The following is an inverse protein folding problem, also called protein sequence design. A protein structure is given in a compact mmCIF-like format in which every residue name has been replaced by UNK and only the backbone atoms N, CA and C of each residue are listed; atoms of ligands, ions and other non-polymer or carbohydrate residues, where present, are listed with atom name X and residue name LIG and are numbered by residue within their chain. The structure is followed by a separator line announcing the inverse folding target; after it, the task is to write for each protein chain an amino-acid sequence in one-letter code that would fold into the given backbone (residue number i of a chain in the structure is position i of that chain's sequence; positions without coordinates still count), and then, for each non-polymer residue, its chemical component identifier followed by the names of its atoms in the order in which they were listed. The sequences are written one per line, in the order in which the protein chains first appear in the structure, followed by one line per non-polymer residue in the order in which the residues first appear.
data_IF_945946687440
#
_entry.id   IF_945946687440
#
_cell.length_a   1.000
_cell.length_b   1.000
_cell.length_c   1.000
_cell.angle_alpha   90.00
_cell.angle_beta   90.00
_cell.angle_gamma   90.00
#
_symmetry.space_group_name_H-M   'P 1'
#
loop_
_entity.id
_entity.type
_entity.pdbx_description
1 polymer ?
#
# COMPACT_ATOMS: atom_id res chain seq x y z
N UNK A 1 -3.91 32.69 29.91
CA UNK A 1 -3.88 33.17 28.71
C UNK A 1 -2.17 33.40 28.03
N UNK A 2 -2.29 32.03 27.66
CA UNK A 2 -1.03 31.87 27.12
C UNK A 2 -0.73 32.22 25.47
N UNK A 3 0.25 32.78 25.36
CA UNK A 3 -0.03 33.56 23.82
C UNK A 3 1.27 32.96 23.65
N UNK A 4 1.72 32.32 22.67
CA UNK A 4 3.08 32.03 21.88
C UNK A 4 2.84 31.59 20.82
N UNK A 5 3.18 31.72 19.53
CA UNK A 5 3.86 32.12 18.06
C UNK A 5 3.55 31.21 17.18
N UNK A 6 2.54 31.86 16.40
CA UNK A 6 2.17 31.23 15.35
C UNK A 6 3.38 31.29 14.24
N UNK A 7 4.32 30.55 14.35
CA UNK A 7 5.20 30.24 13.04
C UNK A 7 5.00 28.85 13.04
N UNK A 8 4.93 28.70 12.02
CA UNK A 8 4.97 26.96 11.34
C UNK A 8 6.43 26.59 11.20
N UNK A 9 6.62 25.82 12.25
CA UNK A 9 8.16 25.14 11.90
C UNK A 9 8.06 24.26 10.79
N UNK A 10 9.15 24.11 10.31
CA UNK A 10 8.92 23.73 9.06
C UNK A 10 8.74 22.06 9.43
N UNK A 11 8.07 21.55 8.78
CA UNK A 11 7.35 19.88 8.49
C UNK A 11 8.79 18.82 8.73
N UNK A 12 8.82 18.59 9.87
CA UNK A 12 10.22 17.56 9.44
C UNK A 12 10.19 16.38 8.66
N UNK A 13 10.87 15.74 8.54
CA UNK A 13 10.79 14.06 7.80
C UNK A 13 10.37 13.38 8.30
N UNK A 14 10.33 13.06 9.71
CA UNK A 14 9.32 12.16 10.24
C UNK A 14 7.91 12.46 10.09
N UNK A 15 7.62 13.58 10.41
CA UNK A 15 6.05 13.93 10.46
C UNK A 15 5.45 14.27 9.06
N UNK A 16 6.50 14.27 8.31
CA UNK A 16 5.81 13.96 7.13
C UNK A 16 5.91 12.49 6.58
N UNK A 17 6.67 11.80 7.08
CA UNK A 17 6.98 10.18 6.74
C UNK A 17 5.82 9.21 7.89
N UNK A 18 4.84 10.20 8.65
CA UNK A 18 3.97 9.29 9.48
C UNK A 18 2.65 9.79 8.12
N UNK A 19 2.46 11.06 7.59
CA UNK A 19 1.25 11.06 7.03
C UNK A 19 1.16 10.37 5.52
N UNK A 20 2.48 9.99 5.08
CA UNK A 20 2.45 9.24 3.73
C UNK A 20 1.41 8.07 3.36
N UNK A 21 0.88 6.64 4.69
CA UNK A 21 0.13 6.34 4.35
C UNK A 21 -1.17 6.73 3.81
N UNK A 22 -1.88 7.97 4.53
CA UNK A 22 -2.78 8.51 4.30
C UNK A 22 -2.67 9.06 2.96
N UNK A 23 -1.61 10.15 2.34
CA UNK A 23 -1.22 10.47 1.00
C UNK A 23 -1.29 9.08 -0.16
N UNK A 24 -1.57 8.43 0.25
CA UNK A 24 -1.48 7.24 -1.12
C UNK A 24 -2.10 6.65 -0.74
N UNK A 25 -3.55 6.90 0.47
CA UNK A 25 -4.23 5.68 0.35
C UNK A 25 -5.62 6.22 -0.17
N UNK A 26 -5.43 8.14 0.16
CA UNK A 26 -6.66 8.93 -0.89
C UNK A 26 -6.31 8.87 -2.33
N UNK A 27 -6.66 7.73 -3.08
CA UNK A 27 -6.53 7.41 -4.26
C UNK A 27 -5.89 8.63 -5.61
N UNK A 28 -5.84 9.84 -5.25
CA UNK A 28 -5.33 11.39 -5.80
C UNK A 28 -5.23 11.97 -4.94
N UNK A 29 -4.03 12.57 -5.32
CA UNK A 29 -3.67 14.08 -5.21
C UNK A 29 -4.03 15.25 -4.32
N UNK A 30 -4.91 15.10 -3.45
CA UNK A 30 -6.03 15.38 -2.78
C UNK A 30 -4.90 16.01 -1.67
N UNK A 31 -4.04 15.23 -0.94
CA UNK A 31 -3.28 14.95 -0.01
C UNK A 31 -1.46 15.74 -0.10
N UNK A 32 -1.41 15.85 -1.34
CA UNK A 32 0.36 16.65 -2.07
C UNK A 32 -0.30 18.25 -2.46
N UNK A 33 -1.52 18.63 -1.96
CA UNK A 33 -2.32 20.19 -2.03
C UNK A 33 -2.00 20.75 -0.89
N UNK A 34 -1.51 20.18 0.06
CA UNK A 34 -1.21 20.93 1.66
C UNK A 34 -0.23 21.54 1.29
N UNK A 35 0.04 22.93 1.65
CA UNK A 35 1.52 24.07 1.18
C UNK A 35 2.14 23.15 1.51
N UNK A 36 2.06 22.63 2.81
CA UNK A 36 3.25 22.54 4.15
C UNK A 36 4.00 21.16 3.36
N UNK A 37 3.53 20.38 3.29
CA UNK A 37 4.14 19.21 2.50
C UNK A 37 4.53 19.64 1.12
N UNK A 38 3.71 20.18 0.47
CA UNK A 38 4.05 20.54 -1.05
C UNK A 38 5.81 21.74 -0.99
N UNK A 39 5.95 22.40 0.27
CA UNK A 39 6.81 22.97 0.99
C UNK A 39 8.33 21.98 1.30
N UNK A 40 8.03 21.11 2.14
CA UNK A 40 8.46 20.38 2.57
C UNK A 40 9.83 19.25 1.28
N UNK A 41 8.67 18.83 0.22
CA UNK A 41 9.18 18.05 -0.81
C UNK A 41 10.07 18.47 -2.08
N UNK A 42 9.79 20.25 -1.96
CA UNK A 42 10.55 21.28 -2.72
C UNK A 42 12.07 21.15 -2.11
N UNK A 43 12.11 20.83 -0.48
CA UNK A 43 13.32 21.82 0.07
C UNK A 43 13.71 20.14 0.49
N UNK A 44 13.03 19.12 0.70
CA UNK A 44 13.99 17.96 1.11
C UNK A 44 14.34 16.72 0.20
N UNK A 45 15.12 16.66 -0.89
CA UNK A 45 15.25 15.69 -1.79
C UNK A 45 14.84 13.96 -1.16
N UNK A 46 15.56 14.16 0.06
CA UNK A 46 15.73 12.33 0.36
C UNK A 46 13.69 12.44 0.45
N UNK A 47 12.90 13.17 1.32
CA UNK A 47 11.67 12.77 0.77
C UNK A 47 11.05 12.52 -0.68
N UNK A 48 11.67 13.19 -1.47
CA UNK A 48 10.90 13.67 -2.42
C UNK A 48 11.36 12.25 -3.29
N UNK A 49 12.14 11.95 -3.19
CA UNK A 49 13.30 10.84 -3.13
C UNK A 49 12.40 9.95 -3.17
N UNK A 50 11.61 9.25 -1.59
CA UNK A 50 11.33 8.05 -1.04
C UNK A 50 9.43 7.78 -1.60
N UNK A 51 9.14 9.29 -1.65
CA UNK A 51 7.94 9.72 -2.63
C UNK A 51 7.42 9.02 -3.99
N UNK A 52 8.55 9.30 -4.75
CA UNK A 52 8.70 8.96 -6.29
C UNK A 52 9.41 7.26 -6.17
N UNK A 53 9.51 6.93 -5.16
CA UNK A 53 10.25 5.20 -5.36
C UNK A 53 8.60 4.74 -4.70
N UNK A 54 8.47 5.12 -3.88
CA UNK A 54 7.22 4.13 -3.35
C UNK A 54 5.45 4.82 -4.77
N UNK A 55 5.63 5.70 -5.38
CA UNK A 55 4.86 5.57 -6.38
C UNK A 55 5.46 4.65 -7.45
N UNK A 56 6.24 4.32 -7.41
CA UNK A 56 7.14 4.04 -8.74
C UNK A 56 6.63 2.13 -8.00
N UNK A 57 6.59 1.43 -6.65
CA UNK A 57 6.67 0.42 -6.20
C UNK A 57 4.98 0.16 -6.88
N UNK A 58 4.22 1.30 -6.50
CA UNK A 58 2.78 0.95 -6.93
C UNK A 58 2.64 0.70 -7.91
N UNK A 59 3.02 1.40 -9.09
CA UNK A 59 2.97 0.98 -10.32
C UNK A 59 3.74 -0.33 -10.70
N UNK A 60 4.49 -0.59 -10.17
CA UNK A 60 5.06 -2.05 -10.53
C UNK A 60 4.10 -2.97 -10.19
N UNK A 61 3.16 -3.19 -8.70
CA UNK A 61 2.34 -3.74 -8.19
C UNK A 61 1.47 -3.54 -9.23
N UNK A 62 0.66 -2.35 -9.70
CA UNK A 62 -0.69 -2.33 -10.32
C UNK A 62 0.06 -3.24 -11.81
N UNK A 63 0.57 -3.18 -12.07
CA UNK A 63 1.03 -4.25 -13.49
C UNK A 63 0.90 -5.79 -13.07
N UNK A 64 1.45 -5.92 -11.77
CA UNK A 64 1.77 -7.31 -11.53
C UNK A 64 0.16 -8.02 -10.97
N UNK A 65 -0.92 -6.89 -10.62
CA UNK A 65 -2.31 -6.59 -10.82
C UNK A 65 -3.06 -6.83 -11.04
N UNK A 66 -2.31 -6.78 -12.77
CA UNK A 66 -3.36 -7.24 -13.77
C UNK A 66 -3.95 -8.24 -14.07
N UNK A 67 -4.90 -8.65 -14.48
CA UNK A 67 -5.91 -9.57 -14.10
C UNK A 67 -5.31 -10.72 -14.50
N UNK A 68 -4.10 -11.72 -13.24
CA UNK A 68 -3.66 -12.79 -14.41
C UNK A 68 -5.16 -14.02 -13.86
N UNK A 69 -5.50 -14.42 -15.31
CA UNK A 69 -6.55 -14.87 -15.67
C UNK A 69 -6.92 -15.79 -14.50
N UNK A 70 -7.72 -15.33 -13.70
CA UNK A 70 -8.40 -16.58 -12.74
C UNK A 70 -9.07 -17.57 -13.30
N UNK A 71 -8.37 -18.83 -13.32
CA UNK A 71 -8.71 -19.82 -13.89
C UNK A 71 -10.65 -19.95 -13.61
N UNK A 72 -10.93 -20.23 -14.68
CA UNK A 72 -12.25 -20.27 -14.75
C UNK A 72 -13.36 -21.02 -13.56
N UNK A 73 -14.30 -20.77 -13.24
CA UNK A 73 -15.25 -21.45 -12.10
C UNK A 73 -15.13 -23.35 -12.57
N UNK A 74 -15.22 -23.32 -13.36
CA UNK A 74 -14.93 -24.56 -13.95
C UNK A 74 -13.81 -25.61 -13.28
N UNK A 75 -12.98 -24.84 -14.20
CA UNK A 75 -11.62 -25.30 -13.26
C UNK A 75 -11.51 -25.18 -11.95
N UNK A 76 -12.10 -24.91 -11.29
CA UNK A 76 -11.94 -24.46 -9.55
C UNK A 76 -12.83 -25.74 -8.73
N UNK A 77 -13.97 -25.60 -9.92
CA UNK A 77 -15.00 -26.83 -9.54
C UNK A 77 -13.91 -28.32 -9.81
N UNK A 78 -13.53 -28.25 -10.58
CA UNK A 78 -12.20 -29.46 -11.10
C UNK A 78 -11.88 -29.90 -9.89
N UNK A 79 -11.03 -28.53 -9.11
CA UNK A 79 -9.74 -28.86 -8.55
C UNK A 79 -10.50 -29.41 -7.12
N UNK A 80 -11.78 -28.88 -6.54
CA UNK A 80 -12.03 -29.09 -5.64
C UNK A 80 -12.64 -30.28 -5.35
N UNK A 81 -13.33 -31.00 -6.65
CA UNK A 81 -13.81 -32.17 -6.65
C UNK A 81 -12.86 -33.44 -6.81
N UNK A 82 -11.45 -33.20 -7.40
CA UNK A 82 -10.30 -33.82 -7.20
C UNK A 82 -9.54 -34.07 -5.99
N UNK A 83 -9.79 -32.48 -5.35
CA UNK A 83 -9.39 -32.89 -3.52
C UNK A 83 -10.38 -33.95 -2.46
N UNK A 84 -11.83 -33.43 -2.93
CA UNK A 84 -12.54 -34.16 -2.26
C UNK A 84 -12.45 -36.00 -2.81
N UNK A 85 -12.58 -36.35 -3.63
CA UNK A 85 -12.20 -37.76 -4.04
C UNK A 85 -10.51 -38.37 -4.22
N UNK A 86 -9.47 -37.40 -3.46
CA UNK A 86 -8.10 -37.91 -3.14
C UNK A 86 -8.34 -38.14 -1.68
N UNK A 87 -7.80 -39.56 -1.30
CA UNK A 87 -7.97 -40.20 0.23
C UNK A 87 -7.23 -39.58 1.18
N UNK A 88 -5.84 -39.07 -0.20
CA UNK A 88 -4.41 -38.41 0.45
C UNK A 88 -5.14 -37.33 1.48
N UNK A 89 -5.75 -36.37 0.89
CA UNK A 89 -6.15 -34.92 1.54
C UNK A 89 -7.36 -34.88 2.89
N UNK A 90 -7.73 -36.51 2.82
CA UNK A 90 -8.70 -36.65 3.91
C UNK A 90 -8.27 -37.13 5.10
N UNK A 91 -7.23 -37.67 5.37
CA UNK A 91 -5.70 -37.81 6.12
C UNK A 91 -5.21 -36.77 6.57
N UNK A 92 -5.46 -35.55 6.60
CA UNK A 92 -5.00 -34.98 7.76
C UNK A 92 -4.60 -35.36 9.72
N UNK A 93 -3.31 -34.94 10.22
CA UNK A 93 -2.93 -36.23 10.80
C UNK A 93 -3.98 -36.25 12.08
N UNK A 94 -4.25 -37.58 12.23
CA UNK A 94 -4.74 -38.15 13.07
C UNK A 94 -3.62 -37.98 14.70
N UNK A 95 -4.43 -37.00 15.52
CA UNK A 95 -3.67 -36.91 17.17
C UNK A 95 -3.74 -37.96 17.60
N UNK A 96 -2.43 -39.18 17.97
CA UNK A 96 -2.15 -40.26 19.23
C UNK A 96 -2.43 -39.46 19.89
#
# INVERSE_FOLDING_TARGET
MTLKNSHSAPLSCAEFQEQLPDLFAAAGNSSIDDPEIAEHLKSCENCSALVRDLQYIADQAKQLLQPTHEPSDNVWKKIQEGLAADPSYATGPGKS
#
